data_IF_118623818098
#
_entry.id   IF_118623818098
#
_cell.length_a   1.000
_cell.length_b   1.000
_cell.length_c   1.000
_cell.angle_alpha   90.00
_cell.angle_beta   90.00
_cell.angle_gamma   90.00
#
_symmetry.space_group_name_H-M   'P 1'
#
loop_
_entity.id
_entity.type
_entity.pdbx_description
1 polymer ?
#
# COMPACT_ATOMS: atom_id res chain seq x y z
N UNK A 1 -39.51 41.86 40.91
CA UNK A 1 -39.11 41.01 39.68
C UNK A 1 -37.91 41.34 38.73
N UNK A 2 -37.47 40.23 38.74
CA UNK A 2 -35.51 40.48 38.02
C UNK A 2 -35.92 40.22 36.45
N UNK A 3 -35.19 40.92 36.15
CA UNK A 3 -34.74 41.18 34.86
C UNK A 3 -33.25 41.33 34.25
N UNK A 4 -32.73 39.95 34.09
CA UNK A 4 -31.46 39.71 33.74
C UNK A 4 -31.35 38.77 32.59
N UNK A 5 -31.29 39.16 31.74
CA UNK A 5 -31.40 38.49 30.54
C UNK A 5 -30.18 37.44 30.37
N UNK A 6 -30.35 36.25 30.46
CA UNK A 6 -29.52 35.16 30.47
C UNK A 6 -29.64 35.11 28.85
N UNK A 7 -28.77 35.60 28.20
CA UNK A 7 -28.27 35.20 26.70
C UNK A 7 -27.96 33.71 26.30
N UNK A 8 -28.46 32.82 26.69
CA UNK A 8 -28.17 31.87 26.23
C UNK A 8 -27.00 31.47 24.92
N UNK A 9 -25.45 31.80 25.06
CA UNK A 9 -24.53 31.90 23.91
C UNK A 9 -24.58 29.99 23.34
N UNK A 10 -25.49 29.97 22.48
CA UNK A 10 -25.66 29.27 21.58
C UNK A 10 -24.04 28.58 21.24
N UNK A 11 -23.49 27.87 21.73
CA UNK A 11 -22.23 26.96 21.32
C UNK A 11 -22.75 26.66 20.24
N UNK A 12 -21.98 27.13 19.00
CA UNK A 12 -22.27 25.99 17.79
C UNK A 12 -21.40 25.11 17.83
N UNK A 13 -21.54 23.76 18.28
CA UNK A 13 -20.40 22.52 18.15
C UNK A 13 -20.66 22.11 16.84
N UNK A 14 -19.29 22.74 16.12
CA UNK A 14 -19.40 22.02 14.81
C UNK A 14 -18.74 20.59 15.48
N UNK A 15 -19.51 19.36 14.18
CA UNK A 15 -18.88 17.76 14.19
C UNK A 15 -18.02 18.09 12.93
N UNK A 16 -17.53 17.10 13.03
CA UNK A 16 -16.90 16.54 12.03
C UNK A 16 -17.63 15.58 11.23
N UNK A 17 -18.09 15.34 10.01
CA UNK A 17 -18.71 14.44 9.06
C UNK A 17 -17.79 13.26 8.97
N UNK A 18 -18.07 11.98 9.28
CA UNK A 18 -17.46 10.80 8.78
C UNK A 18 -18.34 9.68 8.22
N UNK A 19 -17.56 8.69 7.62
CA UNK A 19 -18.91 7.50 7.24
C UNK A 19 -18.13 6.22 7.49
N UNK A 20 -18.40 5.18 7.96
CA UNK A 20 -17.88 3.48 8.17
C UNK A 20 -18.58 2.37 7.09
N UNK A 21 -17.81 2.07 6.82
CA UNK A 21 -18.42 1.11 5.96
C UNK A 21 -17.73 -0.28 5.68
N UNK A 22 -18.11 -1.75 5.50
CA UNK A 22 -17.37 -2.69 5.14
C UNK A 22 -17.31 -2.95 4.31
N UNK A 23 -16.52 -3.40 2.92
CA UNK A 23 -16.39 -4.02 2.10
C UNK A 23 -15.43 -5.00 1.66
N UNK A 24 -15.72 -5.76 1.34
CA UNK A 24 -14.82 -7.06 1.00
C UNK A 24 -14.39 -7.42 2.31
N UNK A 25 -14.97 -7.65 3.34
CA UNK A 25 -14.31 -7.66 4.77
C UNK A 25 -13.39 -6.82 5.18
N UNK A 26 -13.17 -5.41 4.59
CA UNK A 26 -12.11 -4.29 5.17
C UNK A 26 -13.26 -3.47 6.00
N UNK A 27 -12.54 -2.65 6.97
CA UNK A 27 -13.67 -1.73 7.70
C UNK A 27 -12.36 -0.47 6.53
N UNK A 28 -13.51 0.32 6.10
CA UNK A 28 -13.52 1.76 5.34
C UNK A 28 -14.11 2.47 6.27
N UNK A 29 -13.14 3.67 6.57
CA UNK A 29 -13.41 5.01 7.47
C UNK A 29 -13.09 6.06 6.57
N UNK A 30 -14.11 7.06 6.25
CA UNK A 30 -14.05 8.25 5.19
C UNK A 30 -14.35 9.52 6.22
N UNK A 31 -13.54 10.10 5.81
CA UNK A 31 -13.96 11.31 6.51
C UNK A 31 -13.89 12.33 5.75
N UNK A 32 -14.85 13.04 5.26
CA UNK A 32 -14.84 14.70 3.87
C UNK A 32 -14.15 16.01 4.51
N UNK A 33 -13.88 16.12 3.56
CA UNK A 33 -13.48 18.13 3.66
C UNK A 33 -14.28 18.38 2.96
N UNK A 34 -15.27 18.63 3.20
CA UNK A 34 -16.31 19.55 2.04
C UNK A 34 -15.89 20.79 1.92
N UNK A 35 -15.23 21.24 0.74
CA UNK A 35 -15.19 22.84 0.38
C UNK A 35 -16.22 23.78 0.91
N UNK A 36 -16.39 24.53 0.84
CA UNK A 36 -17.91 25.78 1.23
C UNK A 36 -18.14 26.10 0.07
N UNK A 37 -19.09 25.67 -0.48
CA UNK A 37 -20.11 25.69 -1.91
C UNK A 37 -20.20 27.38 -1.91
N UNK A 38 -20.17 27.89 -2.76
CA UNK A 38 -20.85 29.02 -3.37
C UNK A 38 -22.21 28.68 -3.31
N UNK A 39 -23.48 29.45 -3.43
CA UNK A 39 -24.70 29.52 -3.70
C UNK A 39 -24.79 29.30 -4.99
N UNK A 40 -25.34 27.71 -5.48
CA UNK A 40 -25.59 27.40 -6.61
C UNK A 40 -24.35 26.59 -7.16
N UNK A 41 -23.39 25.92 -6.78
CA UNK A 41 -22.17 25.71 -7.13
C UNK A 41 -22.29 24.14 -6.75
N UNK A 42 -22.29 23.12 -7.07
CA UNK A 42 -22.07 21.96 -6.36
C UNK A 42 -21.22 20.83 -6.84
N UNK A 43 -19.66 21.43 -7.23
CA UNK A 43 -18.34 21.08 -7.97
C UNK A 43 -17.45 21.17 -7.12
N UNK A 44 -17.06 20.92 -6.24
CA UNK A 44 -15.78 21.29 -5.36
C UNK A 44 -15.07 19.54 -5.02
N UNK A 45 -13.82 19.84 -5.33
CA UNK A 45 -12.76 18.44 -5.55
C UNK A 45 -13.20 17.75 -4.06
N UNK A 46 -13.93 16.30 -3.85
CA UNK A 46 -14.38 15.83 -3.00
C UNK A 46 -12.76 14.77 -2.13
N UNK A 47 -12.08 15.97 -1.32
CA UNK A 47 -10.62 15.51 -0.57
C UNK A 47 -11.55 14.39 0.99
N UNK A 48 -10.96 13.74 1.21
CA UNK A 48 -11.57 13.04 2.19
C UNK A 48 -10.13 12.31 2.51
N UNK A 49 -10.24 12.22 4.10
CA UNK A 49 -9.15 10.54 4.44
C UNK A 49 -9.93 9.40 4.28
N UNK A 50 -9.04 8.39 3.71
CA UNK A 50 -9.44 7.20 4.20
C UNK A 50 -8.61 6.05 5.04
N UNK A 51 -9.07 5.36 5.84
CA UNK A 51 -8.52 4.15 6.73
C UNK A 51 -9.40 3.16 5.71
N UNK A 52 -8.44 2.19 5.57
CA UNK A 52 -8.65 0.72 5.06
C UNK A 52 -8.48 -0.70 5.82
N UNK A 53 -8.78 -1.13 6.79
CA UNK A 53 -8.61 -2.45 7.79
C UNK A 53 -7.83 -3.83 6.42
N UNK A 54 -6.66 -3.42 5.42
CA UNK A 54 -6.72 -4.84 5.20
C UNK A 54 -5.62 -5.25 5.47
N UNK A 55 -5.27 -6.89 4.76
CA UNK A 55 -4.44 -7.67 5.61
C UNK A 55 -2.83 -7.27 5.38
N UNK A 56 -2.72 -5.81 4.50
CA UNK A 56 -1.92 -5.08 4.40
C UNK A 56 -1.69 -3.97 4.74
N UNK A 57 -1.85 -3.48 5.73
CA UNK A 57 -1.97 -2.23 6.21
C UNK A 57 -0.86 -0.89 5.48
N UNK A 58 -1.13 -0.09 4.90
CA UNK A 58 0.18 0.81 3.79
C UNK A 58 0.21 1.75 4.58
N UNK A 59 1.45 1.73 4.82
CA UNK A 59 2.48 3.39 5.28
C UNK A 59 2.67 4.58 4.75
N UNK A 60 2.03 5.67 4.87
CA UNK A 60 2.07 6.77 3.57
C UNK A 60 2.29 8.14 4.71
N UNK A 61 2.04 8.95 3.81
CA UNK A 61 2.25 10.60 4.22
C UNK A 61 1.10 10.78 5.56
N UNK A 62 -0.15 9.86 5.85
CA UNK A 62 -0.85 9.72 6.84
C UNK A 62 -0.75 9.12 7.82
N UNK A 63 0.15 7.95 8.09
CA UNK A 63 0.37 6.83 8.57
C UNK A 63 -0.37 5.36 8.43
N UNK A 64 -0.14 4.75 9.21
CA UNK A 64 -0.22 3.20 9.23
C UNK A 64 -1.86 3.14 8.90
N UNK A 65 -2.14 2.46 7.33
CA UNK A 65 -3.73 2.30 7.35
C UNK A 65 -4.21 3.70 6.77
N UNK A 66 -4.28 5.01 6.73
CA UNK A 66 -4.65 6.03 6.39
C UNK A 66 -3.94 6.68 5.20
N UNK A 67 -5.01 7.12 4.21
CA UNK A 67 -4.61 7.49 2.80
C UNK A 67 -5.59 8.37 2.49
N UNK A 68 -4.97 9.54 1.68
CA UNK A 68 -5.78 10.63 1.28
C UNK A 68 -6.52 10.60 -0.12
N UNK A 69 -7.86 10.29 -0.24
CA UNK A 69 -8.66 10.12 -1.27
C UNK A 69 -9.52 11.42 -2.13
N UNK A 70 -9.83 11.73 -3.18
CA UNK A 70 -10.11 13.04 -3.81
C UNK A 70 -8.94 14.33 -3.80
N UNK A 71 -7.55 13.70 -3.19
CA UNK A 71 -6.61 14.72 -3.70
C UNK A 71 -5.52 13.78 -5.06
N UNK A 72 -6.12 14.79 -5.99
CA UNK A 72 -5.25 14.40 -7.32
C UNK A 72 -4.11 14.29 -7.36
N UNK A 73 -3.35 13.91 -7.98
CA UNK A 73 -2.11 14.08 -7.94
C UNK A 73 -1.15 14.06 -9.41
N UNK A 74 -0.48 14.60 -10.05
CA UNK A 74 0.69 14.01 -11.11
C UNK A 74 1.96 14.04 -10.19
N UNK A 75 2.27 12.57 -10.71
CA UNK A 75 3.80 12.41 -10.36
C UNK A 75 4.26 11.31 -11.18
N UNK A 76 5.83 10.84 -11.18
CA UNK A 76 6.26 9.91 -12.13
C UNK A 76 5.81 8.95 -11.76
N UNK A 77 5.51 7.87 -12.79
CA UNK A 77 5.37 6.49 -12.73
C UNK A 77 6.71 5.83 -13.45
N UNK A 78 6.28 4.40 -13.04
CA UNK A 78 7.24 3.60 -14.38
C UNK A 78 6.32 3.12 -15.28
N UNK A 79 7.56 2.77 -16.37
CA UNK A 79 7.18 2.52 -17.51
C UNK A 79 6.47 1.09 -17.49
N UNK A 80 5.74 0.86 -18.84
CA UNK A 80 4.94 -0.31 -19.16
C UNK A 80 4.91 -1.15 -20.33
N UNK A 81 4.90 -2.46 -20.05
CA UNK A 81 5.03 -3.41 -21.82
C UNK A 81 4.02 -2.77 -22.74
N UNK A 82 2.78 -2.68 -22.06
CA UNK A 82 1.56 -2.07 -22.61
C UNK A 82 2.35 -0.71 -23.96
N UNK A 83 2.22 0.04 -22.59
CA UNK A 83 2.73 1.41 -23.30
C UNK A 83 4.07 1.83 -24.13
N UNK A 84 4.97 1.15 -23.65
CA UNK A 84 6.38 1.33 -23.44
C UNK A 84 7.44 -0.03 -24.69
N UNK A 85 6.42 -0.87 -24.71
CA UNK A 85 6.87 -2.37 -25.45
C UNK A 85 8.17 -2.93 -24.17
N UNK A 86 8.91 -4.32 -24.86
CA UNK A 86 9.92 -4.73 -23.68
C UNK A 86 11.05 -4.15 -23.40
N UNK A 87 10.95 -3.55 -22.38
CA UNK A 87 11.98 -3.00 -21.98
C UNK A 87 13.36 -3.93 -21.14
N UNK A 88 14.38 -3.45 -20.68
CA UNK A 88 15.05 -4.01 -19.77
C UNK A 88 15.47 -4.07 -18.77
N UNK A 89 14.76 -2.58 -18.33
CA UNK A 89 14.56 -1.74 -17.20
C UNK A 89 13.10 -0.92 -16.75
N UNK A 90 12.75 -1.58 -16.24
CA UNK A 90 11.17 -0.44 -15.80
C UNK A 90 11.50 0.20 -14.47
N UNK A 91 12.92 0.13 -14.02
CA UNK A 91 12.90 1.09 -13.02
C UNK A 91 12.72 2.61 -12.75
N UNK A 92 11.96 3.27 -12.07
CA UNK A 92 11.98 4.73 -11.53
C UNK A 92 13.59 5.66 -11.93
N UNK A 93 13.42 6.24 -12.81
CA UNK A 93 15.12 6.78 -12.80
C UNK A 93 14.96 8.36 -12.30
N UNK A 94 13.63 8.85 -12.25
CA UNK A 94 13.46 10.37 -11.33
C UNK A 94 13.85 11.50 -12.79
N UNK A 95 13.82 11.09 -14.41
CA UNK A 95 14.29 12.07 -14.91
C UNK A 95 13.59 11.94 -15.79
N UNK A 96 13.63 12.65 -17.06
CA UNK A 96 12.96 13.05 -18.30
C UNK A 96 12.78 11.75 -19.04
N UNK A 97 13.13 10.21 -18.38
CA UNK A 97 12.93 8.77 -19.55
C UNK A 97 11.49 8.73 -18.52
N UNK A 98 11.06 9.20 -17.38
CA UNK A 98 9.70 8.34 -16.69
C UNK A 98 8.52 9.25 -17.21
N UNK A 99 7.50 8.36 -17.65
CA UNK A 99 6.20 8.79 -17.63
C UNK A 99 5.51 9.77 -16.40
N UNK A 100 4.81 10.59 -16.92
CA UNK A 100 3.93 10.92 -15.63
C UNK A 100 2.58 10.42 -15.46
N UNK A 101 1.74 10.45 -14.21
CA UNK A 101 0.51 10.47 -14.09
C UNK A 101 -0.17 10.54 -13.35
N UNK A 102 -1.51 10.84 -13.39
CA UNK A 102 -2.39 11.68 -12.73
C UNK A 102 -3.29 10.58 -12.33
N UNK A 103 -3.06 10.80 -11.11
CA UNK A 103 -4.04 9.36 -9.95
C UNK A 103 -3.91 8.13 -10.56
N UNK A 104 -1.99 7.78 -10.26
CA UNK A 104 -1.43 6.24 -11.25
C UNK A 104 -1.83 6.74 -12.52
N UNK A 105 -2.90 6.88 -13.27
CA UNK A 105 -3.21 6.69 -14.54
C UNK A 105 -2.08 7.66 -15.56
N UNK A 106 -1.45 6.60 -16.78
CA UNK A 106 -0.35 7.11 -17.35
C UNK A 106 -0.64 8.74 -18.36
N UNK A 107 0.04 9.87 -18.17
CA UNK A 107 -0.74 11.04 -19.32
C UNK A 107 0.56 10.27 -20.17
N UNK A 108 0.01 10.92 -21.74
CA UNK A 108 0.19 10.81 -22.97
C UNK A 108 0.02 12.04 -23.24
N UNK A 109 1.72 12.30 -23.55
CA UNK A 109 2.04 13.53 -24.50
C UNK A 109 0.92 13.79 -25.36
N UNK A 110 0.38 14.70 -26.24
CA UNK A 110 -0.41 14.91 -27.07
C UNK A 110 0.44 16.25 -28.03
N UNK A 111 0.99 17.33 -27.69
CA UNK A 111 1.70 18.06 -27.81
C UNK A 111 2.88 18.29 -27.16
N UNK A 112 3.89 18.99 -27.98
CA UNK A 112 5.11 19.21 -27.16
C UNK A 112 6.25 18.29 -27.36
N UNK A 113 6.90 18.15 -26.30
CA UNK A 113 7.95 17.01 -25.83
C UNK A 113 7.59 16.84 -24.23
N UNK A 114 7.57 14.98 -23.75
CA UNK A 114 7.47 15.30 -22.59
C UNK A 114 8.25 15.56 -21.96
N UNK A 115 7.54 16.06 -21.21
CA UNK A 115 8.28 16.73 -19.95
C UNK A 115 8.81 18.16 -20.15
N UNK A 116 8.73 19.00 -21.39
CA UNK A 116 8.99 20.16 -21.54
C UNK A 116 8.11 21.28 -20.99
N UNK A 117 8.51 22.27 -20.62
CA UNK A 117 7.17 23.53 -20.71
C UNK A 117 6.37 23.49 -21.93
N UNK A 118 5.22 23.49 -21.78
CA UNK A 118 4.02 23.59 -22.74
C UNK A 118 3.46 22.44 -23.77
N UNK A 119 3.88 21.26 -23.01
CA UNK A 119 3.69 20.55 -23.35
C UNK A 119 2.29 20.47 -22.80
N UNK A 120 1.39 19.71 -23.68
CA UNK A 120 -0.08 19.26 -23.61
C UNK A 120 -0.48 17.75 -23.29
N UNK A 121 -0.77 17.39 -22.50
CA UNK A 121 -1.17 15.67 -21.96
C UNK A 121 -2.58 15.19 -21.65
N UNK A 122 -2.87 13.88 -21.94
CA UNK A 122 -4.08 13.54 -21.75
C UNK A 122 -4.13 12.46 -20.83
N UNK A 123 -5.38 12.12 -19.92
CA UNK A 123 -4.57 10.55 -20.02
C UNK A 123 -5.17 9.79 -20.68
N UNK A 124 -4.46 8.20 -20.06
CA UNK A 124 -4.65 6.66 -21.52
C UNK A 124 -5.84 6.13 -21.59
N UNK A 125 -6.85 6.60 -20.31
CA UNK A 125 -8.06 6.29 -20.74
C UNK A 125 -8.39 7.58 -20.62
N UNK A 126 -8.87 8.34 -21.70
CA UNK A 126 -8.99 9.57 -21.82
C UNK A 126 -10.24 10.40 -21.50
N UNK A 127 -10.64 10.80 -19.98
CA UNK A 127 -11.40 11.32 -19.23
C UNK A 127 -11.52 13.08 -19.40
N UNK A 128 -11.62 13.63 -20.55
CA UNK A 128 -11.57 14.51 -21.32
C UNK A 128 -11.08 15.39 -20.66
N UNK A 129 -9.78 15.57 -20.17
CA UNK A 129 -8.82 16.59 -19.15
C UNK A 129 -7.82 16.63 -19.81
N UNK A 130 -7.98 18.53 -20.11
CA UNK A 130 -6.50 19.27 -21.22
C UNK A 130 -5.62 19.31 -19.74
N UNK A 131 -4.51 18.80 -19.96
CA UNK A 131 -3.26 19.12 -19.03
C UNK A 131 -2.12 19.49 -19.58
N UNK A 132 -1.70 20.88 -18.88
CA UNK A 132 -0.39 21.40 -19.24
C UNK A 132 0.51 21.97 -18.39
N UNK A 133 1.77 21.58 -19.08
CA UNK A 133 2.73 21.39 -18.12
C UNK A 133 3.60 23.12 -18.03
N UNK A 134 3.89 23.82 -17.01
CA UNK A 134 4.87 24.92 -17.75
C UNK A 134 5.72 25.14 -16.25
N UNK A 135 6.59 25.72 -16.59
CA UNK A 135 7.77 26.51 -16.10
C UNK A 135 8.57 25.53 -16.39
N UNK A 136 10.12 25.37 -16.25
CA UNK A 136 11.54 24.83 -16.60
C UNK A 136 12.92 25.17 -16.29
N UNK A 137 13.69 24.65 -15.62
CA UNK A 137 14.68 25.25 -14.60
C UNK A 137 15.76 24.95 -16.03
N UNK A 138 15.67 26.05 -16.79
CA UNK A 138 16.96 25.66 -17.90
C UNK A 138 18.39 26.23 -17.07
N UNK A 139 19.57 25.80 -17.25
CA UNK A 139 20.73 25.46 -16.98
C UNK A 139 21.37 26.45 -18.42
N UNK A 140 21.99 28.05 -18.28
CA UNK A 140 22.99 28.08 -19.62
C UNK A 140 24.33 28.09 -19.20
N UNK A 141 24.81 27.09 -20.04
CA UNK A 141 26.00 27.20 -20.20
C UNK A 141 27.03 28.76 -20.61
N UNK A 142 28.57 28.86 -20.40
CA UNK A 142 28.96 30.03 -20.05
C UNK A 142 29.01 30.66 -21.70
N UNK A 143 28.31 29.73 -22.63
CA UNK A 143 28.55 30.49 -23.95
C UNK A 143 26.82 30.84 -24.39
N UNK A 144 26.12 30.75 -23.17
CA UNK A 144 24.53 31.42 -23.53
C UNK A 144 24.11 30.23 -24.19
N UNK A 145 24.64 29.00 -24.33
CA UNK A 145 24.00 28.08 -25.05
C UNK A 145 22.33 27.35 -23.99
N UNK A 146 21.73 27.32 -24.56
CA UNK A 146 20.96 25.99 -23.38
C UNK A 146 20.86 24.70 -22.72
N UNK A 147 21.37 24.39 -22.13
CA UNK A 147 21.49 22.76 -21.69
C UNK A 147 20.50 22.73 -20.70
N UNK A 148 19.65 21.73 -20.91
CA UNK A 148 18.30 20.88 -20.83
C UNK A 148 18.96 20.14 -19.20
N UNK A 149 19.17 20.39 -18.24
CA UNK A 149 20.27 19.43 -17.35
C UNK A 149 19.20 17.76 -17.48
N UNK A 150 19.52 17.13 -16.73
CA UNK A 150 19.04 15.70 -17.05
C UNK A 150 17.74 15.22 -15.70
N UNK A 151 17.92 16.63 -14.74
CA UNK A 151 17.22 15.95 -14.29
C UNK A 151 15.45 17.08 -13.86
N UNK A 152 15.60 17.90 -15.25
CA UNK A 152 14.66 19.00 -14.91
C UNK A 152 13.34 18.31 -15.62
N UNK A 153 12.40 19.13 -14.80
CA UNK A 153 10.90 18.66 -15.26
C UNK A 153 10.12 20.17 -15.30
N UNK A 154 8.72 19.99 -15.70
CA UNK A 154 7.74 21.24 -15.58
C UNK A 154 8.02 21.23 -14.38
N UNK A 155 7.96 22.90 -13.80
CA UNK A 155 8.02 23.07 -12.49
C UNK A 155 6.47 23.32 -11.85
N UNK A 156 5.53 22.81 -12.88
CA UNK A 156 3.89 22.63 -12.25
C UNK A 156 3.48 22.14 -13.50
N UNK A 157 2.19 21.68 -13.45
CA UNK A 157 1.09 21.61 -14.31
C UNK A 157 -0.22 22.41 -14.21
N UNK A 158 -0.81 22.33 -15.12
CA UNK A 158 -2.36 22.77 -14.81
C UNK A 158 -3.07 21.88 -15.68
N UNK A 159 -4.15 21.59 -14.65
CA UNK A 159 -5.40 20.38 -15.69
C UNK A 159 -6.47 21.36 -15.95
N UNK A 160 -7.48 21.16 -16.76
CA UNK A 160 -8.29 21.89 -17.50
C UNK A 160 -9.49 20.65 -17.36
N UNK A 161 -10.37 20.44 -16.58
CA UNK A 161 -11.27 19.70 -16.31
C UNK A 161 -12.44 19.88 -17.38
N UNK A 162 -13.76 18.80 -17.66
CA UNK A 162 -14.80 19.00 -18.06
C UNK A 162 -15.76 19.82 -17.34
N UNK A 163 -15.58 19.88 -16.04
CA UNK A 163 -16.17 20.36 -15.53
C UNK A 163 -15.71 22.11 -15.25
N UNK A 164 -15.34 22.24 -15.98
CA UNK A 164 -14.56 23.61 -16.08
C UNK A 164 -13.72 24.14 -14.80
N UNK A 165 -13.23 23.04 -14.08
CA UNK A 165 -12.16 23.35 -12.87
C UNK A 165 -10.90 23.31 -13.73
N UNK A 166 -10.13 24.47 -12.85
CA UNK A 166 -8.55 24.32 -13.29
C UNK A 166 -7.37 24.02 -12.08
N UNK A 167 -7.06 23.10 -11.89
CA UNK A 167 -6.30 22.57 -10.56
C UNK A 167 -5.25 22.55 -11.54
N UNK A 168 -4.17 23.51 -10.27
CA UNK A 168 -2.59 23.15 -10.18
C UNK A 168 -2.05 22.65 -9.69
N UNK A 169 -1.09 22.02 -9.86
CA UNK A 169 -0.50 20.57 -9.43
C UNK A 169 1.11 21.02 -9.59
N UNK A 170 1.59 21.02 -8.17
CA UNK A 170 3.10 22.04 -8.04
C UNK A 170 3.30 23.42 -7.94
N UNK A 171 4.47 24.40 -8.38
CA UNK A 171 4.74 25.55 -7.48
C UNK A 171 4.69 25.97 -6.16
N UNK A 172 5.60 25.40 -6.21
CA UNK A 172 5.83 25.50 -4.17
C UNK A 172 4.97 24.95 -3.74
N UNK A 173 5.17 25.09 -2.11
CA UNK A 173 4.08 24.54 -0.83
C UNK A 173 2.75 24.64 -1.29
N UNK A 174 2.24 25.07 -2.15
CA UNK A 174 0.64 25.66 -2.74
C UNK A 174 0.12 25.27 -3.87
N UNK A 175 -1.29 24.02 -3.94
CA UNK A 175 -1.86 23.82 -5.13
C UNK A 175 -3.41 24.96 -4.49
N UNK A 176 -3.82 25.48 -6.45
CA UNK A 176 -5.04 26.00 -5.88
C UNK A 176 -5.82 25.18 -7.33
N UNK A 177 -7.52 25.75 -6.90
CA UNK A 177 -8.44 25.48 -7.65
C UNK A 177 -9.26 26.62 -7.84
N UNK A 178 -9.55 26.96 -9.22
CA UNK A 178 -10.33 27.97 -10.05
C UNK A 178 -11.09 27.56 -10.87
N UNK A 179 -12.64 28.53 -10.62
CA UNK A 179 -13.68 28.10 -11.76
C UNK A 179 -13.33 29.15 -12.66
N UNK A 180 -13.58 29.62 -14.07
CA UNK A 180 -13.60 30.49 -14.69
C UNK A 180 -14.94 31.81 -14.85
N UNK A 181 -15.92 31.05 -14.18
CA UNK A 181 -16.98 31.86 -14.55
C UNK A 181 -17.23 32.86 -13.01
N UNK A 182 -16.31 32.11 -11.95
CA UNK A 182 -15.82 33.04 -10.69
C UNK A 182 -14.49 33.46 -10.86
N UNK A 183 -14.53 34.87 -11.95
CA UNK A 183 -13.00 35.56 -11.96
C UNK A 183 -12.54 36.13 -10.36
N UNK A 184 -13.70 36.38 -9.50
CA UNK A 184 -13.29 36.89 -8.35
C UNK A 184 -13.61 35.98 -7.41
N UNK A 185 -13.70 34.45 -7.41
CA UNK A 185 -13.35 33.50 -6.47
C UNK A 185 -12.29 32.48 -6.77
N UNK A 186 -11.33 32.21 -5.71
CA UNK A 186 -9.88 31.46 -5.65
C UNK A 186 -10.30 30.68 -4.58
N UNK A 187 -10.03 29.44 -4.42
CA UNK A 187 -10.45 28.14 -3.41
C UNK A 187 -8.61 27.90 -3.39
N UNK A 188 -8.07 27.96 -2.76
CA UNK A 188 -6.58 27.48 -2.56
C UNK A 188 -6.37 26.35 -0.83
N UNK A 189 -5.34 25.50 -1.27
CA UNK A 189 -5.61 24.44 -0.18
C UNK A 189 -3.77 24.46 -0.31
N UNK A 190 -3.97 24.43 0.98
CA UNK A 190 -2.01 24.27 1.74
C UNK A 190 -2.20 23.00 2.57
N UNK A 191 -1.28 21.97 2.15
CA UNK A 191 -0.98 20.95 2.83
C UNK A 191 0.30 21.35 3.65
N UNK A 192 0.47 21.12 4.49
CA UNK A 192 1.42 21.58 5.80
C UNK A 192 1.98 20.13 6.50
N UNK A 193 3.42 19.83 6.49
CA UNK A 193 3.92 18.25 6.49
C UNK A 193 4.86 18.98 7.71
N UNK A 194 5.04 17.69 8.87
CA UNK A 194 5.91 18.21 9.75
C UNK A 194 6.86 16.58 9.38
N UNK A 195 8.33 16.92 10.23
CA UNK A 195 9.34 15.59 9.83
C UNK A 195 8.51 14.58 10.66
N UNK A 196 8.43 13.43 10.15
CA UNK A 196 8.83 12.11 10.93
C UNK A 196 10.10 11.49 11.36
N UNK A 197 10.10 10.94 12.57
CA UNK A 197 10.83 10.03 13.19
C UNK A 197 11.74 9.06 12.12
N UNK A 198 12.93 9.24 12.02
CA UNK A 198 13.97 8.15 11.11
C UNK A 198 13.80 6.98 11.06
N UNK A 199 13.10 6.16 12.53
CA UNK A 199 12.88 4.83 12.21
C UNK A 199 11.31 4.99 12.09
N UNK A 200 10.32 5.74 11.11
CA UNK A 200 9.25 5.83 11.12
C UNK A 200 9.30 6.43 9.19
N UNK A 201 10.43 6.86 8.89
CA UNK A 201 10.61 6.76 7.54
C UNK A 201 9.89 5.75 6.68
N UNK A 202 8.86 6.16 5.86
CA UNK A 202 8.43 5.20 4.58
C UNK A 202 9.01 5.39 3.36
N UNK A 203 9.91 3.85 3.44
CA UNK A 203 10.73 3.56 2.21
C UNK A 203 10.16 2.66 1.31
N UNK A 204 10.06 2.32 0.24
CA UNK A 204 9.68 1.70 -0.67
C UNK A 204 11.17 1.10 -1.77
N UNK A 205 11.30 0.41 -1.73
CA UNK A 205 12.46 -0.40 -2.31
C UNK A 205 11.92 -0.88 -3.80
N UNK A 206 12.41 -0.95 -5.17
CA UNK A 206 11.94 -1.76 -6.09
C UNK A 206 12.92 -2.29 -6.80
N UNK A 207 13.28 -3.14 -7.42
CA UNK A 207 14.67 -4.22 -7.79
C UNK A 207 16.40 -3.82 -6.38
N UNK A 208 15.80 -3.53 -4.98
CA UNK A 208 17.26 -3.49 -4.56
C UNK A 208 17.52 -2.01 -4.60
N UNK A 209 16.78 -0.59 -5.47
CA UNK A 209 16.68 0.54 -5.13
C UNK A 209 15.96 1.14 -4.14
N UNK A 210 16.00 2.06 -3.82
CA UNK A 210 15.42 2.83 -2.87
C UNK A 210 14.50 3.93 -3.93
N UNK A 211 13.28 3.65 -4.48
CA UNK A 211 12.78 4.55 -4.85
C UNK A 211 11.69 5.16 -4.49
N UNK A 212 11.20 5.53 -3.51
CA UNK A 212 10.77 6.38 -2.11
C UNK A 212 11.62 6.11 -1.18
N UNK A 213 11.48 7.52 -0.35
CA UNK A 213 12.01 8.06 1.35
C UNK A 213 11.14 9.01 1.53
N UNK A 214 10.03 8.75 2.28
CA UNK A 214 8.89 9.75 2.66
C UNK A 214 9.00 10.25 4.55
N UNK A 215 10.08 11.40 4.26
CA UNK A 215 10.38 11.92 5.66
C UNK A 215 9.48 12.85 6.43
N UNK A 216 8.29 13.14 6.05
CA UNK A 216 7.28 14.04 5.95
C UNK A 216 6.18 13.16 5.81
N UNK A 217 5.58 13.72 6.92
CA UNK A 217 3.87 13.25 6.94
C UNK A 217 3.04 14.25 7.30
N UNK A 218 1.62 14.58 6.80
CA UNK A 218 1.27 15.55 6.72
C UNK A 218 0.44 16.06 8.09
N UNK A 219 0.67 17.51 8.41
CA UNK A 219 0.25 17.60 9.37
C UNK A 219 -0.99 18.80 9.94
N UNK A 220 -1.37 19.17 8.51
CA UNK A 220 -2.34 20.62 8.59
C UNK A 220 -2.81 20.56 6.99
N UNK A 221 -4.12 20.69 7.09
CA UNK A 221 -4.84 20.91 5.60
C UNK A 221 -5.45 22.27 6.00
N UNK A 222 -4.86 23.25 5.10
CA UNK A 222 -5.61 24.78 5.26
C UNK A 222 -6.79 25.06 4.07
N UNK A 223 -7.35 25.47 4.09
CA UNK A 223 -8.36 26.03 3.11
C UNK A 223 -8.46 27.30 3.24
N UNK A 224 -8.52 27.94 1.85
CA UNK A 224 -8.26 29.79 1.92
C UNK A 224 -9.38 29.60 0.71
N UNK A 225 -10.48 30.67 0.89
CA UNK A 225 -10.88 31.59 -0.02
C UNK A 225 -10.83 32.77 -0.42
N UNK A 226 -10.92 33.31 -1.95
CA UNK A 226 -10.07 34.26 -1.87
C UNK A 226 -8.60 34.97 -1.19
N UNK A 227 -7.90 33.78 -1.27
CA UNK A 227 -6.35 33.95 -0.05
C UNK A 227 -6.90 34.23 1.43
N UNK A 228 -7.91 34.49 1.87
CA UNK A 228 -8.30 34.50 3.60
C UNK A 228 -8.57 33.15 3.57
N UNK A 229 -7.94 32.53 4.55
CA UNK A 229 -8.30 31.22 5.89
C UNK A 229 -9.74 31.56 5.96
N UNK A 230 -9.98 30.18 5.74
CA UNK A 230 -11.42 30.02 6.15
C UNK A 230 -11.29 28.74 7.19
N UNK A 231 -11.06 27.59 6.77
CA UNK A 231 -10.77 26.79 8.12
C UNK A 231 -9.44 25.78 7.97
N UNK A 232 -9.17 25.00 8.92
CA UNK A 232 -7.92 23.74 8.57
C UNK A 232 -8.19 22.53 9.61
N UNK A 233 -7.93 21.51 8.82
CA UNK A 233 -7.88 20.28 9.47
C UNK A 233 -6.64 19.57 10.25
N UNK A 234 -6.64 19.78 11.28
CA UNK A 234 -5.15 19.47 12.10
C UNK A 234 -5.53 18.06 12.18
N UNK A 235 -3.91 17.76 12.01
CA UNK A 235 -4.12 15.69 11.79
C UNK A 235 -2.85 15.48 13.29
N UNK A 236 -3.08 14.89 14.15
CA UNK A 236 -2.36 14.61 15.01
C UNK A 236 -2.24 12.56 14.61
N UNK A 237 -0.83 12.78 15.44
CA UNK A 237 -0.24 10.92 15.47
C UNK A 237 -0.15 10.55 17.02
N UNK A 238 0.24 9.25 17.18
CA UNK A 238 0.77 8.57 18.36
C UNK A 238 1.84 7.74 17.14
N UNK A 239 2.83 7.62 17.93
CA UNK A 239 3.66 6.25 17.56
C UNK A 239 3.68 5.19 18.29
N UNK A 240 3.35 3.98 17.71
CA UNK A 240 3.33 2.51 17.92
C UNK A 240 4.61 2.05 18.38
N UNK A 241 4.64 1.36 19.32
CA UNK A 241 6.15 0.43 19.83
C UNK A 241 6.28 -1.20 19.34
N UNK A 242 7.15 -1.62 19.02
CA UNK A 242 8.54 -0.72 18.79
C UNK A 242 8.63 -0.32 17.31
N UNK A 243 8.06 -0.18 16.91
CA UNK A 243 8.34 0.15 15.43
C UNK A 243 8.43 1.52 15.12
N UNK A 244 8.03 2.22 16.27
CA UNK A 244 7.57 4.12 16.00
C UNK A 244 6.39 4.47 15.10
N UNK A 245 5.73 3.48 13.87
CA UNK A 245 5.36 3.71 13.06
C UNK A 245 4.31 4.88 13.66
N UNK A 246 4.09 5.64 12.70
CA UNK A 246 2.92 6.45 12.48
C UNK A 246 1.70 6.04 13.12
N UNK A 247 0.37 6.18 13.60
CA UNK A 247 -0.63 5.74 13.58
C UNK A 247 -1.61 7.30 13.99
N UNK A 248 -2.44 7.81 13.24
CA UNK A 248 -3.34 8.75 13.11
C UNK A 248 -3.90 8.64 14.04
N UNK A 249 -4.00 9.47 15.30
CA UNK A 249 -4.53 9.53 16.64
C UNK A 249 -5.73 10.27 16.44
N UNK A 250 -6.09 11.43 16.25
CA UNK A 250 -7.05 12.28 15.86
C UNK A 250 -7.20 13.13 14.83
N UNK A 251 -8.29 13.88 14.40
CA UNK A 251 -8.43 15.03 13.22
C UNK A 251 -9.33 15.99 14.02
N UNK A 252 -9.16 16.84 13.92
CA UNK A 252 -9.93 18.54 14.30
C UNK A 252 -10.16 19.35 13.22
N UNK A 253 -10.74 20.11 12.94
CA UNK A 253 -11.17 21.21 12.51
C UNK A 253 -11.57 22.62 13.28
N UNK A 254 -10.53 23.48 12.50
CA UNK A 254 -10.32 24.69 13.43
C UNK A 254 -10.19 25.44 12.15
N UNK A 255 -11.26 26.71 12.78
CA UNK A 255 -11.65 27.90 12.01
C UNK A 255 -10.73 29.11 12.68
N UNK A 256 -10.07 29.19 13.75
CA UNK A 256 -9.18 29.65 14.08
C UNK A 256 -7.69 28.91 15.10
N UNK A 257 -7.04 29.52 15.90
CA UNK A 257 -6.44 28.39 16.95
C UNK A 257 -7.20 28.51 18.33
N UNK A 258 -8.53 29.11 18.55
CA UNK A 258 -9.12 29.07 19.59
C UNK A 258 -10.55 28.57 19.43
N UNK A 259 -11.01 28.14 17.69
CA UNK A 259 -12.78 27.83 17.58
C UNK A 259 -11.83 26.71 16.89
N UNK A 260 -12.23 25.27 17.45
CA UNK A 260 -11.93 23.92 16.80
C UNK A 260 -12.68 23.27 17.23
N UNK A 261 -13.69 22.63 16.50
CA UNK A 261 -14.08 21.05 16.24
C UNK A 261 -14.18 20.35 18.08
N UNK A 262 -15.10 19.51 18.32
CA UNK A 262 -14.36 18.82 19.19
C UNK A 262 -13.67 17.32 18.24
N UNK A 263 -12.32 17.32 18.49
CA UNK A 263 -10.99 15.99 17.53
C UNK A 263 -12.06 14.55 17.60
N UNK A 264 -11.77 14.17 16.45
CA UNK A 264 -12.57 12.60 15.82
C UNK A 264 -11.02 12.05 16.22
N UNK A 265 -11.31 10.92 17.30
CA UNK A 265 -10.51 10.43 18.34
C UNK A 265 -10.90 8.96 17.16
N UNK A 266 -9.03 8.34 17.21
CA UNK A 266 -8.68 6.65 16.78
C UNK A 266 -8.34 5.96 17.91
N UNK A 267 -8.80 5.01 18.00
CA UNK A 267 -8.05 3.94 18.52
C UNK A 267 -8.10 2.88 18.58
N UNK A 268 -6.78 2.20 18.44
CA UNK A 268 -6.32 1.63 17.82
C UNK A 268 -6.22 -0.08 18.35
N UNK A 269 -6.80 -1.35 18.12
CA UNK A 269 -5.73 -2.53 19.41
C UNK A 269 -4.92 -2.91 19.49
N UNK A 270 -4.19 -2.21 20.00
CA UNK A 270 -2.83 -2.69 20.79
C UNK A 270 -3.03 -3.87 21.57
N UNK A 271 -3.10 -4.91 21.00
CA UNK A 271 -2.60 -6.16 21.43
C UNK A 271 -1.51 -5.95 21.64
N UNK A 272 -0.32 -5.69 22.76
CA UNK A 272 0.77 -5.72 23.20
C UNK A 272 1.27 -7.52 22.93
N UNK A 273 1.99 -7.79 21.99
CA UNK A 273 2.32 -9.13 22.23
C UNK A 273 2.09 -9.92 23.02
N UNK A 274 0.87 -10.64 23.89
CA UNK A 274 1.28 -11.32 25.44
C UNK A 274 2.48 -11.86 25.11
N UNK A 275 3.61 -11.68 25.26
CA UNK A 275 5.03 -12.20 25.38
C UNK A 275 4.86 -13.37 26.59
N UNK A 276 3.67 -14.19 26.37
CA UNK A 276 2.97 -15.74 27.29
C UNK A 276 3.54 -16.45 25.99
N UNK A 277 4.99 -16.24 25.84
CA UNK A 277 5.48 -18.02 25.73
C UNK A 277 5.32 -18.21 26.93
N UNK A 278 4.06 -19.43 26.02
CA UNK A 278 3.37 -20.66 26.71
C UNK A 278 4.58 -21.28 27.54
N UNK A 279 5.05 -21.06 28.54
CA UNK A 279 6.02 -21.28 29.28
C UNK A 279 6.56 -22.70 29.77
N UNK A 280 5.28 -23.54 28.71
CA UNK A 280 4.81 -24.94 28.40
C UNK A 280 5.53 -25.22 27.39
N UNK A 281 6.45 -25.14 26.91
CA UNK A 281 6.76 -25.89 25.34
C UNK A 281 5.14 -26.73 25.15
N UNK A 282 4.41 -26.82 24.01
CA UNK A 282 3.73 -27.90 23.80
C UNK A 282 4.78 -28.69 23.04
N UNK A 283 5.01 -29.74 23.64
CA UNK A 283 5.56 -31.15 23.33
C UNK A 283 4.46 -31.32 22.09
N UNK A 284 4.89 -31.87 20.83
CA UNK A 284 3.82 -32.34 20.21
C UNK A 284 4.44 -33.79 19.79
N UNK A 285 4.19 -35.24 20.68
CA UNK A 285 4.79 -35.80 20.72
C UNK A 285 4.51 -37.02 19.42
N UNK A 286 5.14 -37.51 18.28
CA UNK A 286 5.69 -38.28 17.05
C UNK A 286 5.06 -37.53 15.90
N UNK A 287 5.71 -36.23 15.37
CA UNK A 287 5.53 -35.49 14.41
C UNK A 287 6.26 -36.00 13.62
N UNK A 288 6.97 -36.77 13.47
CA UNK A 288 7.71 -37.85 12.87
C UNK A 288 8.16 -39.49 13.34
N UNK A 289 6.39 -39.63 13.93
CA UNK A 289 6.95 -41.14 14.00
C UNK A 289 7.22 -41.74 15.44
N UNK A 290 7.17 -42.86 15.20
CA UNK A 290 7.78 -43.70 16.26
C UNK A 290 9.41 -43.54 16.92
N UNK A 291 10.11 -43.27 15.44
CA UNK A 291 11.28 -43.46 15.51
C UNK A 291 11.74 -42.02 16.31
N UNK A 292 11.08 -40.84 15.82
CA UNK A 292 11.25 -39.53 16.89
C UNK A 292 12.65 -38.92 15.41
N UNK A 293 12.61 -39.43 14.57
CA UNK A 293 13.88 -38.92 13.87
C UNK A 293 13.25 -38.13 12.27
N UNK A 294 13.46 -36.77 12.38
CA UNK A 294 12.58 -35.82 11.83
C UNK A 294 14.05 -35.26 10.69
N UNK A 295 13.69 -35.44 9.51
CA UNK A 295 15.38 -34.91 7.84
C UNK A 295 14.62 -33.39 8.30
N UNK A 296 13.18 -32.91 8.29
CA UNK A 296 12.70 -32.13 7.84
C UNK A 296 11.37 -31.70 8.54
N UNK A 297 11.17 -30.88 8.80
CA UNK A 297 9.61 -30.38 9.46
C UNK A 297 9.64 -29.13 8.59
N UNK A 298 8.07 -28.61 7.87
CA UNK A 298 7.33 -27.82 7.48
C UNK A 298 6.47 -27.09 8.31
N UNK A 299 5.80 -25.51 8.15
CA UNK A 299 4.43 -25.23 7.71
C UNK A 299 4.13 -24.82 6.89
N UNK A 300 2.64 -25.52 6.52
CA UNK A 300 1.91 -25.31 5.20
C UNK A 300 0.35 -25.44 5.55
N UNK A 301 -0.32 -24.87 5.21
CA UNK A 301 -1.64 -24.81 4.81
C UNK A 301 -2.22 -26.14 3.95
N UNK A 302 -2.11 -27.47 4.58
CA UNK A 302 -2.31 -28.87 3.41
C UNK A 302 -3.88 -28.85 3.46
N UNK A 303 -5.22 -28.54 4.13
CA UNK A 303 -6.40 -28.81 4.26
C UNK A 303 -7.22 -27.31 3.36
N UNK A 304 -6.08 -26.52 3.11
CA UNK A 304 -7.11 -24.95 2.89
C UNK A 304 -7.88 -23.85 3.51
N UNK A 305 -7.57 -24.49 4.69
CA UNK A 305 -8.30 -23.39 5.85
C UNK A 305 -7.84 -22.57 6.24
N UNK A 306 -6.48 -21.63 6.19
CA UNK A 306 -6.08 -20.83 6.10
C UNK A 306 -5.16 -20.67 7.19
N UNK A 307 -4.93 -21.91 7.95
CA UNK A 307 -4.05 -22.24 8.98
C UNK A 307 -2.83 -23.30 8.41
N UNK A 308 -1.39 -22.86 9.12
CA UNK A 308 -0.85 -23.59 8.73
C UNK A 308 -0.61 -24.89 9.53
N UNK A 309 -0.47 -26.08 9.25
CA UNK A 309 -0.12 -27.14 9.16
C UNK A 309 0.90 -27.50 9.81
N UNK A 310 1.34 -28.88 10.28
CA UNK A 310 2.76 -28.83 10.56
C UNK A 310 3.33 -30.39 9.40
N UNK A 311 4.46 -30.58 8.54
CA UNK A 311 4.41 -31.71 8.43
C UNK A 311 5.88 -32.31 8.64
N UNK A 312 5.88 -33.22 8.89
CA UNK A 312 7.23 -33.93 9.50
C UNK A 312 7.38 -35.32 8.19
N UNK A 313 8.86 -34.82 8.18
CA UNK A 313 9.37 -35.77 6.91
C UNK A 313 10.38 -37.41 7.62
N UNK A 314 9.30 -38.06 8.52
CA UNK A 314 10.08 -39.03 9.01
C UNK A 314 10.83 -39.74 8.23
N UNK A 315 11.65 -41.31 9.02
CA UNK A 315 11.99 -41.88 8.77
C UNK A 315 11.57 -43.46 7.89
N UNK A 316 10.04 -43.43 7.78
CA UNK A 316 9.53 -44.41 7.37
C UNK A 316 8.38 -43.69 6.58
N UNK A 317 8.03 -42.29 6.76
CA UNK A 317 6.50 -41.82 6.16
C UNK A 317 6.61 -40.36 6.61
N UNK A 318 6.04 -39.50 5.69
CA UNK A 318 5.41 -38.16 5.71
C UNK A 318 4.55 -38.71 6.81
N UNK A 319 4.22 -37.85 7.55
CA UNK A 319 3.70 -37.54 8.90
C UNK A 319 3.34 -36.00 8.65
N UNK A 320 1.68 -35.96 9.17
CA UNK A 320 0.72 -34.76 9.09
C UNK A 320 -0.01 -34.55 10.23
N UNK A 321 0.10 -33.48 11.18
CA UNK A 321 -0.54 -32.77 11.65
C UNK A 321 -1.28 -31.44 11.89
N UNK A 322 -2.48 -31.55 11.45
CA UNK A 322 -3.59 -30.92 11.13
C UNK A 322 -3.78 -29.19 12.85
N UNK A 323 -3.36 -28.66 12.09
CA UNK A 323 -3.83 -26.79 12.89
C UNK A 323 -5.59 -26.66 12.95
N UNK A 324 -6.02 -26.59 14.46
CA UNK A 324 -7.69 -25.89 14.72
C UNK A 324 -7.60 -24.71 15.07
N UNK A 325 -6.32 -23.91 15.20
CA UNK A 325 -6.24 -22.29 15.56
C UNK A 325 -5.69 -22.20 17.06
N UNK A 326 -6.04 -23.27 17.62
CA UNK A 326 -6.17 -23.41 19.03
C UNK A 326 -5.09 -24.54 19.50
N UNK A 327 -4.81 -25.82 19.13
CA UNK A 327 -4.06 -26.89 18.88
C UNK A 327 -4.31 -27.71 17.53
N UNK A 328 -3.04 -28.28 17.97
CA UNK A 328 -2.58 -29.18 16.43
C UNK A 328 -3.03 -30.89 16.67
N UNK A 329 -3.48 -31.19 16.18
CA UNK A 329 -3.98 -32.98 16.06
C UNK A 329 -3.10 -33.80 16.31
N UNK A 330 -2.57 -35.00 16.66
CA UNK A 330 -2.03 -35.72 16.34
C UNK A 330 -1.34 -36.09 15.10
N UNK A 331 -0.25 -36.22 14.98
CA UNK A 331 0.31 -36.23 13.61
C UNK A 331 -0.47 -37.93 12.91
N UNK A 332 -0.87 -37.96 11.72
CA UNK A 332 -0.80 -39.50 10.79
C UNK A 332 -0.11 -39.31 10.15
N UNK A 333 0.18 -40.69 9.44
CA UNK A 333 1.12 -40.98 8.29
C UNK A 333 0.37 -40.30 7.40
N UNK A 334 0.62 -39.52 6.47
CA UNK A 334 -0.13 -39.07 5.03
C UNK A 334 1.01 -39.90 3.85
N UNK A 335 1.96 -40.26 3.45
CA UNK A 335 2.62 -40.65 2.58
C UNK A 335 3.86 -42.04 3.34
N UNK A 336 3.92 -43.07 2.03
CA UNK A 336 5.31 -43.61 2.50
C UNK A 336 6.08 -43.05 1.29
N UNK A 337 6.11 -42.07 0.50
CA UNK A 337 6.74 -41.89 -0.41
C UNK A 337 7.81 -40.40 0.03
N UNK A 338 9.02 -40.06 -0.60
CA UNK A 338 9.52 -39.06 -0.04
C UNK A 338 10.54 -38.93 1.46
N UNK A 339 10.14 -40.33 1.95
CA UNK A 339 10.97 -40.70 3.46
C UNK A 339 12.39 -41.46 3.24
N UNK A 340 13.31 -41.32 3.99
CA UNK A 340 14.69 -42.09 3.95
C UNK A 340 14.34 -43.70 3.81
N UNK A 341 13.52 -44.72 4.67
CA UNK A 341 13.02 -45.92 3.98
C UNK A 341 12.65 -45.94 2.32
N UNK A 342 12.37 -45.15 1.42
CA UNK A 342 12.17 -45.20 0.18
C UNK A 342 12.87 -44.27 -0.60
N UNK A 343 14.35 -44.60 -0.20
CA UNK A 343 15.42 -43.91 -0.54
C UNK A 343 15.45 -42.35 -0.58
N UNK A 344 15.07 -41.44 0.00
CA UNK A 344 14.88 -40.39 -0.16
C UNK A 344 15.69 -39.48 1.07
N UNK A 345 17.30 -38.85 0.85
CA UNK A 345 17.61 -38.38 2.01
C UNK A 345 17.62 -36.84 1.94
N UNK A 346 18.01 -36.20 2.89
CA UNK A 346 18.01 -34.49 3.07
C UNK A 346 19.46 -33.89 2.72
N UNK A 347 20.10 -34.87 2.73
CA UNK A 347 21.64 -33.93 1.79
C UNK A 347 21.73 -34.09 0.52
N UNK A 348 20.84 -35.29 0.06
CA UNK A 348 21.22 -35.20 -1.27
C UNK A 348 19.87 -34.97 -2.38
N UNK A 349 18.58 -34.90 -1.59
CA UNK A 349 16.84 -34.44 -2.54
C UNK A 349 16.39 -33.35 -1.66
N UNK A 350 16.41 -32.43 -2.56
CA UNK A 350 15.44 -31.47 -2.13
C UNK A 350 13.94 -31.83 -2.25
N UNK A 351 13.34 -31.60 -1.30
CA UNK A 351 12.07 -31.92 -0.79
C UNK A 351 10.76 -30.60 -0.19
N UNK A 352 9.50 -30.52 -1.20
CA UNK A 352 8.85 -29.11 -0.18
C UNK A 352 7.36 -29.56 -0.78
N UNK A 353 6.83 -28.48 -0.85
CA UNK A 353 5.02 -28.60 -0.46
C UNK A 353 4.97 -27.42 -1.05
N UNK A 354 4.43 -27.57 -2.87
CA UNK A 354 3.78 -26.26 -3.20
C UNK A 354 2.88 -26.53 -4.24
N UNK A 355 1.65 -26.26 -4.16
CA UNK A 355 0.57 -26.31 -5.31
C UNK A 355 1.27 -25.98 -6.87
N UNK A 356 1.03 -27.45 -7.21
CA UNK A 356 1.60 -27.36 -8.56
C UNK A 356 0.27 -27.64 -9.96
N UNK A 357 -0.68 -27.94 -9.24
CA UNK A 357 -2.09 -28.23 -10.22
C UNK A 357 -2.72 -27.35 -9.83
N UNK A 358 -2.36 -26.35 -9.38
CA UNK A 358 -3.82 -25.05 -9.26
C UNK A 358 -5.44 -25.45 -8.79
N UNK A 359 -5.47 -26.48 -7.54
CA UNK A 359 -6.11 -26.79 -6.83
C UNK A 359 -6.42 -26.34 -5.59
N UNK A 360 -5.20 -25.29 -5.10
CA UNK A 360 -5.22 -24.38 -3.78
C UNK A 360 -4.63 -25.74 -2.46
N UNK A 361 -4.41 -26.55 -3.13
CA UNK A 361 -3.76 -27.61 -2.02
C UNK A 361 -2.52 -28.04 -2.02
N UNK A 362 -1.03 -27.47 -1.27
CA UNK A 362 0.15 -27.64 -1.47
C UNK A 362 0.85 -29.29 -2.27
N UNK A 363 0.91 -29.53 -2.96
CA UNK A 363 1.55 -30.99 -3.43
C UNK A 363 2.70 -31.39 -2.80
N UNK A 364 3.46 -32.65 -2.81
CA UNK A 364 4.50 -33.01 -2.36
C UNK A 364 5.35 -32.82 -3.43
N UNK A 365 6.36 -32.52 -3.95
CA UNK A 365 7.29 -32.48 -5.00
C UNK A 365 9.14 -32.73 -4.44
N UNK A 366 9.23 -33.62 -5.11
CA UNK A 366 10.79 -33.94 -4.67
C UNK A 366 11.65 -34.10 -6.07
N UNK A 367 12.83 -33.76 -6.03
CA UNK A 367 14.13 -33.80 -6.88
C UNK A 367 15.10 -35.08 -6.35
N UNK A 368 14.54 -36.01 -6.90
CA UNK A 368 15.29 -37.31 -6.77
C UNK A 368 16.54 -37.69 -7.40
N UNK A 369 16.91 -38.83 -7.76
CA UNK A 369 18.01 -39.36 -8.09
C UNK A 369 17.96 -38.79 -9.91
N UNK A 370 16.67 -39.34 -10.62
CA UNK A 370 16.70 -39.80 -11.87
C UNK A 370 15.35 -38.50 -12.24
N UNK A 371 14.82 -37.60 -11.47
CA UNK A 371 14.12 -36.61 -12.11
C UNK A 371 13.41 -35.97 -10.69
N UNK A 372 12.09 -35.25 -11.17
CA UNK A 372 11.34 -34.14 -10.85
C UNK A 372 10.24 -35.40 -10.31
N UNK A 373 9.69 -35.36 -8.82
CA UNK A 373 8.89 -36.79 -8.70
C UNK A 373 7.75 -35.91 -7.84
N UNK A 374 6.48 -36.05 -7.86
CA UNK A 374 5.06 -35.48 -7.18
C UNK A 374 4.33 -36.68 -6.72
N UNK A 375 3.93 -35.84 -5.67
CA UNK A 375 2.32 -36.97 -4.73
C UNK A 375 1.56 -35.50 -4.88
N UNK A 376 0.27 -36.23 -5.73
CA UNK A 376 -0.13 -34.81 -5.42
C UNK A 376 -1.02 -35.07 -3.93
N UNK A 377 -1.75 -33.48 -3.20
CA UNK A 377 -2.73 -33.76 -2.06
C UNK A 377 -4.20 -33.98 -3.14
N UNK A 378 -4.78 -35.19 -2.38
CA UNK A 378 -5.69 -35.07 -2.28
C UNK A 378 -6.93 -35.35 -1.43
N UNK A 379 -6.94 -33.82 -0.31
CA UNK A 379 -7.60 -33.05 0.50
C UNK A 379 -7.50 -34.39 1.93
N UNK A 380 -6.15 -34.52 2.51
CA UNK A 380 -6.22 -35.33 3.18
C UNK A 380 -4.90 -36.68 3.38
N UNK A 381 -4.67 -36.70 2.03
CA UNK A 381 -3.82 -38.01 2.05
C UNK A 381 -2.91 -37.01 0.76
N UNK A 382 -1.99 -37.64 0.59
CA UNK A 382 -0.48 -37.62 -0.46
C UNK A 382 -1.27 -38.70 -1.25
N UNK A 383 -1.28 -38.81 -2.93
CA UNK A 383 -1.49 -39.89 -3.95
C UNK A 383 -0.20 -40.57 -4.31
N UNK A 384 -0.17 -41.54 -4.65
CA UNK A 384 0.70 -42.40 -4.81
C UNK A 384 1.48 -41.37 -5.74
N UNK A 385 3.34 -41.87 -5.63
CA UNK A 385 4.22 -40.44 -6.18
C UNK A 385 4.83 -41.32 -7.79
N UNK A 386 4.75 -39.95 -8.29
CA UNK A 386 4.88 -39.97 -10.13
C UNK A 386 5.99 -39.09 -10.35
N UNK A 387 6.34 -39.58 -11.31
CA UNK A 387 7.96 -39.15 -12.37
C UNK A 387 7.40 -38.34 -13.16
N UNK A 388 7.84 -36.57 -12.90
CA UNK A 388 6.95 -35.41 -13.76
C UNK A 388 7.85 -34.69 -14.87
N UNK A 389 8.85 -35.25 -14.34
CA UNK A 389 10.09 -34.83 -15.19
C UNK A 389 11.70 -35.64 -15.24
N UNK A 390 12.20 -36.19 -15.97
CA UNK A 390 13.53 -36.69 -16.29
C UNK A 390 14.49 -35.90 -15.93
N UNK A 391 14.74 -34.32 -16.31
CA UNK A 391 15.64 -33.54 -15.99
C UNK A 391 15.74 -33.07 -14.72
N UNK A 392 16.62 -32.08 -13.87
CA UNK A 392 16.61 -32.09 -12.10
C UNK A 392 17.14 -33.35 -11.27
N UNK A 393 17.30 -34.06 -11.88
CA UNK A 393 17.33 -35.04 -11.03
C UNK A 393 18.98 -35.07 -10.33
N UNK A 394 19.99 -35.35 -9.29
CA UNK A 394 20.64 -35.56 -8.79
C UNK A 394 21.92 -35.93 -9.58
N UNK A 395 21.69 -37.06 -10.70
CA UNK A 395 22.26 -37.66 -11.44
C UNK A 395 22.57 -36.74 -12.67
N UNK A 396 21.86 -35.84 -12.92
CA UNK A 396 21.87 -34.92 -13.92
C UNK A 396 22.65 -33.88 -13.82
N UNK A 397 23.30 -33.77 -12.55
CA UNK A 397 24.16 -32.98 -12.02
C UNK A 397 23.84 -31.39 -10.89
N UNK A 398 21.90 -31.53 -10.84
CA UNK A 398 21.67 -30.52 -9.72
C UNK A 398 21.44 -30.91 -8.79
#
# INVERSE_FOLDING_TARGET
MDLTKNLVKSVIIFDIDHNVDVTNGELIVSIPFPLMSAPNINILPKLKLVYRSGQYLKNGILGLGWSSDGLSQISRCSKTITNDGPIDDYTLKFNFDDPFCLDEQRLLATKGKHGFADSEYVTQNDQFNRIVAFGQNVKYNASQTVEVDSNNHPNYFKMYSKDNLIFTYGNGANSDVKHPDLANQTYKIVFEYEQRLPTDHVQTYFNKALIQNIEKRLKKIKFHSNNKFAKAFEIDYKSIEPTKQSLLKKVSMCFDNKHCSKPIEFNYSSEEPLFNFLSKPIYHENVCGESSFCELIQMIDLNGDGLKDIVGFGQDAIYVSLNEGNFFYKAERWSSAFCQDSGWNSSKHVRYLADINNDNLPDLVGFGDNGVFVSLNDNGKFLTMEKWSSDFGFNSGW
#
